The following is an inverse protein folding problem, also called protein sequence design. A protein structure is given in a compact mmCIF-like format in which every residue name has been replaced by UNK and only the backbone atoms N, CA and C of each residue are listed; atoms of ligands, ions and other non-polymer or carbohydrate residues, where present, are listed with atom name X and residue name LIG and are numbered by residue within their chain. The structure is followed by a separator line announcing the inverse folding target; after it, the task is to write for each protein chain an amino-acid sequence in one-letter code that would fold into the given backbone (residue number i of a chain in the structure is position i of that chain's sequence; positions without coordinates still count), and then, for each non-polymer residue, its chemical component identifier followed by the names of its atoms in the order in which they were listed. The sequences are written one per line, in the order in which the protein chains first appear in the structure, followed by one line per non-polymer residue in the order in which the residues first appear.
data_IF_520778041765
#
_entry.id   IF_520778041765
#
_cell.length_a   1.000
_cell.length_b   1.000
_cell.length_c   1.000
_cell.angle_alpha   90.00
_cell.angle_beta   90.00
_cell.angle_gamma   90.00
#
_symmetry.space_group_name_H-M   'P 1'
#
loop_
_entity.id
_entity.type
_entity.pdbx_description
1 polymer ?
#
# COMPACT_ATOMS: atom_id res chain seq x y z
N UNK A 1 -0.34 -26.55 17.30
CA UNK A 1 -0.61 -26.22 15.52
C UNK A 1 0.04 -24.86 14.72
N UNK A 2 1.33 -25.06 14.19
CA UNK A 2 1.79 -23.78 13.38
C UNK A 2 0.12 -23.21 12.41
N UNK A 3 0.10 -21.91 12.91
CA UNK A 3 -0.80 -21.62 12.23
C UNK A 3 -0.83 -21.25 10.27
N UNK A 4 -2.12 -21.58 10.30
CA UNK A 4 -1.48 -21.94 8.09
C UNK A 4 -0.76 -20.38 7.88
N UNK A 5 -0.25 -20.62 6.65
CA UNK A 5 0.69 -19.13 6.10
C UNK A 5 -0.63 -18.31 5.58
N UNK A 6 -0.39 -16.57 5.71
CA UNK A 6 -1.16 -15.56 5.07
C UNK A 6 -1.07 -16.59 3.23
N UNK A 7 -2.09 -15.92 2.66
CA UNK A 7 -2.46 -16.24 1.83
C UNK A 7 -1.41 -16.33 0.56
N UNK A 8 -0.72 -14.79 1.19
CA UNK A 8 0.63 -14.24 -0.51
C UNK A 8 1.67 -14.86 0.14
N UNK A 9 2.06 -16.22 0.73
CA UNK A 9 3.09 -16.80 0.90
C UNK A 9 3.38 -17.84 0.32
N UNK A 10 3.91 -17.97 -0.68
CA UNK A 10 4.42 -19.03 -1.58
C UNK A 10 4.85 -20.53 -1.06
N UNK A 11 3.65 -21.77 -0.94
CA UNK A 11 4.17 -22.73 -0.07
C UNK A 11 5.43 -22.90 -0.66
N UNK A 12 5.87 -22.64 -0.90
CA UNK A 12 7.51 -22.83 -1.57
C UNK A 12 8.65 -22.13 -0.85
N UNK A 13 8.49 -21.20 -0.07
CA UNK A 13 9.11 -20.44 0.70
C UNK A 13 9.21 -21.01 2.14
N UNK A 14 11.17 -20.88 2.38
CA UNK A 14 11.93 -21.38 3.11
C UNK A 14 12.65 -20.72 3.88
N UNK A 15 12.44 -20.44 5.61
CA UNK A 15 12.84 -19.45 5.80
C UNK A 15 14.44 -19.61 6.12
N UNK A 16 15.11 -19.01 5.89
CA UNK A 16 16.84 -18.99 6.32
C UNK A 16 17.38 -18.05 6.98
N UNK A 17 17.28 -18.02 8.30
CA UNK A 17 17.46 -16.46 8.91
C UNK A 17 18.28 -15.49 8.02
N UNK A 18 19.47 -15.61 8.20
CA UNK A 18 20.69 -14.91 7.62
C UNK A 18 20.30 -14.51 6.35
N UNK A 19 19.88 -15.84 5.51
CA UNK A 19 20.71 -15.89 3.72
C UNK A 19 19.08 -14.89 3.48
N UNK A 20 17.63 -15.30 4.19
CA UNK A 20 16.79 -14.81 4.05
C UNK A 20 16.45 -13.32 3.79
N UNK A 21 17.02 -13.03 5.33
CA UNK A 21 17.14 -11.02 5.65
C UNK A 21 17.96 -10.29 4.55
N UNK A 22 19.25 -10.88 4.16
CA UNK A 22 20.12 -10.38 3.34
C UNK A 22 19.62 -10.37 1.93
N UNK A 23 18.62 -11.15 1.38
CA UNK A 23 17.83 -11.37 0.35
C UNK A 23 16.74 -10.21 0.02
N UNK A 24 16.09 -10.78 1.54
CA UNK A 24 14.89 -9.14 1.68
C UNK A 24 15.57 -7.67 1.73
N UNK A 25 16.63 -7.51 2.44
CA UNK A 25 17.18 -6.30 2.12
C UNK A 25 17.88 -6.09 0.88
N UNK A 26 18.56 -6.51 -0.19
CA UNK A 26 18.48 -6.19 -1.22
C UNK A 26 17.46 -6.29 -2.37
N UNK A 27 16.27 -6.70 -2.13
CA UNK A 27 14.87 -6.83 -3.02
C UNK A 27 14.21 -5.44 -2.52
N UNK A 28 14.63 -4.74 -1.19
CA UNK A 28 14.02 -3.80 -0.90
C UNK A 28 14.58 -2.32 -1.56
N UNK A 29 15.91 -2.72 -2.38
CA UNK A 29 16.85 -1.41 -2.51
C UNK A 29 16.64 -1.14 -4.42
N UNK A 30 16.16 -2.41 -4.72
CA UNK A 30 15.76 -2.70 -6.40
C UNK A 30 14.34 -2.58 -6.46
N UNK A 31 13.27 -3.15 -5.73
CA UNK A 31 11.98 -3.73 -6.00
C UNK A 31 11.32 -2.19 -5.85
N UNK A 32 10.11 -2.57 -6.66
CA UNK A 32 9.25 -1.16 -7.19
C UNK A 32 7.99 -2.17 -7.19
N UNK A 33 6.65 -0.83 -6.65
CA UNK A 33 5.32 -1.63 -6.73
C UNK A 33 4.76 -0.55 -7.48
N UNK A 34 3.81 -1.32 -8.34
CA UNK A 34 2.57 -0.43 -8.89
C UNK A 34 1.87 0.86 -7.60
N UNK A 35 1.69 1.79 -8.62
CA UNK A 35 0.87 2.93 -7.48
C UNK A 35 -0.45 2.02 -6.68
N UNK A 36 -0.15 2.64 -5.36
CA UNK A 36 -1.16 2.23 -4.06
C UNK A 36 -0.92 0.71 -3.85
N UNK A 37 0.24 0.05 -3.48
CA UNK A 37 1.04 -1.19 -3.26
C UNK A 37 2.74 -1.18 -2.71
N UNK A 38 2.83 -1.97 -1.62
CA UNK A 38 3.90 -1.72 -0.84
C UNK A 38 3.98 -0.23 -0.23
N UNK A 39 5.57 0.24 -0.67
CA UNK A 39 6.12 1.85 -0.54
C UNK A 39 5.61 2.60 -0.90
N UNK A 40 4.51 2.02 -2.38
CA UNK A 40 4.49 3.37 -3.56
C UNK A 40 3.01 3.93 -2.94
N UNK A 41 2.71 4.56 -2.13
CA UNK A 41 1.08 4.95 -1.68
C UNK A 41 0.89 5.73 -2.88
N UNK A 42 -0.56 5.93 -2.95
CA UNK A 42 -1.13 6.62 -4.17
C UNK A 42 -2.14 7.12 -3.48
N UNK A 43 -2.50 8.33 -3.75
CA UNK A 43 -3.72 9.45 -3.25
C UNK A 43 -4.90 9.25 -2.88
N UNK A 44 -4.91 8.46 -4.15
CA UNK A 44 -6.40 8.09 -4.44
C UNK A 44 -6.51 6.94 -3.38
N UNK A 45 -6.00 6.16 -2.73
CA UNK A 45 -6.53 5.26 -1.95
C UNK A 45 -6.21 5.73 -0.51
N UNK A 46 -5.86 6.67 -0.30
CA UNK A 46 -5.99 7.10 1.16
C UNK A 46 -6.51 8.73 1.31
N UNK A 47 -6.91 9.18 0.68
CA UNK A 47 -7.91 10.59 0.22
C UNK A 47 -9.04 10.28 1.26
N UNK A 48 -10.06 9.25 1.21
CA UNK A 48 -11.00 9.34 1.94
C UNK A 48 -10.79 8.59 3.28
N UNK A 49 -9.61 7.86 3.55
CA UNK A 49 -9.27 7.43 5.11
C UNK A 49 -8.88 8.75 5.89
N UNK A 50 -7.83 9.47 5.16
CA UNK A 50 -7.67 10.81 5.46
C UNK A 50 -8.70 12.18 5.92
N UNK A 51 -9.51 12.00 4.88
CA UNK A 51 -10.21 12.97 5.45
C UNK A 51 -11.58 12.24 6.65
N UNK A 52 -11.31 11.16 6.69
CA UNK A 52 -12.53 10.41 7.82
C UNK A 52 -11.38 10.68 9.07
N UNK A 53 -10.21 10.67 8.81
CA UNK A 53 -9.58 10.81 10.31
C UNK A 53 -9.23 12.50 10.93
N UNK A 54 -9.16 13.21 9.56
CA UNK A 54 -8.64 14.39 10.03
C UNK A 54 -10.34 15.64 10.59
N UNK A 55 -11.19 15.07 9.52
CA UNK A 55 -12.53 15.66 9.60
C UNK A 55 -12.76 17.17 9.44
N UNK A 56 -11.87 17.74 8.26
CA UNK A 56 -12.35 18.76 7.80
C UNK A 56 -13.31 19.89 7.83
N UNK A 57 -13.58 20.56 8.82
CA UNK A 57 -14.28 21.70 8.70
C UNK A 57 -15.02 22.67 7.60
N UNK A 58 -14.35 22.79 6.99
CA UNK A 58 -14.62 23.61 5.48
C UNK A 58 -14.55 22.94 4.64
N UNK A 59 -14.18 21.91 4.48
CA UNK A 59 -14.16 21.18 3.58
C UNK A 59 -15.80 20.40 2.86
N UNK A 60 -16.99 20.73 1.72
CA UNK A 60 -17.43 19.68 1.01
C UNK A 60 -17.69 18.43 0.76
N UNK A 61 -18.70 17.79 0.34
CA UNK A 61 -18.69 16.72 -0.20
C UNK A 61 -17.94 16.75 -2.13
N UNK A 62 -18.41 17.69 -2.49
CA UNK A 62 -17.99 18.34 -3.49
C UNK A 62 -16.41 18.81 -3.59
N UNK A 63 -16.10 19.01 -2.61
CA UNK A 63 -14.57 19.56 -2.25
C UNK A 63 -13.44 18.20 -2.37
N UNK A 64 -14.04 17.59 -1.97
CA UNK A 64 -13.78 16.22 -1.96
C UNK A 64 -14.14 15.28 -3.24
N UNK A 65 -14.84 15.50 -3.80
CA UNK A 65 -15.18 14.50 -5.11
C UNK A 65 -14.10 15.29 -6.43
N UNK A 66 -13.72 16.54 -5.86
CA UNK A 66 -13.07 17.51 -7.14
C UNK A 66 -11.55 16.76 -6.79
N UNK A 67 -11.57 16.77 -5.88
CA UNK A 67 -10.10 15.81 -5.39
C UNK A 67 -9.90 14.44 -5.62
N UNK A 68 -10.93 13.70 -5.64
CA UNK A 68 -10.93 12.42 -6.13
C UNK A 68 -10.92 12.37 -7.74
N UNK A 69 -11.20 12.66 -8.60
CA UNK A 69 -11.34 13.35 -9.67
C UNK A 69 -9.97 13.51 -10.05
N UNK A 70 -9.55 15.02 -9.09
CA UNK A 70 -7.67 15.07 -9.66
C UNK A 70 -6.75 13.82 -9.51
N UNK A 71 -6.64 12.69 -8.79
CA UNK A 71 -6.20 11.23 -8.65
C UNK A 71 -6.91 10.23 -9.15
N UNK A 72 -8.17 10.47 -10.04
CA UNK A 72 -8.47 9.28 -11.10
C UNK A 72 -7.28 9.55 -11.74
N UNK A 73 -7.09 7.93 -11.96
CA UNK A 73 -6.69 7.39 -13.44
C UNK A 73 -6.61 7.96 -14.49
N UNK A 74 -5.38 8.45 -15.65
CA UNK A 74 -5.63 8.95 -16.47
C UNK A 74 -6.35 7.42 -17.90
N UNK A 75 -7.44 7.89 -18.45
CA UNK A 75 -8.25 7.09 -19.16
C UNK A 75 -7.41 6.08 -20.05
#
# INVERSE_FOLDING_TARGET
MQEPRAPDVSPELRWYPVVTMLQLLADLTIGNAPPGYGHSFSARHYLDAWAKLIEPEDWTEADLDRLRQRFAPAP
#
